data_IF_789676798966
#
_entry.id   IF_789676798966
#
_cell.length_a   1.000
_cell.length_b   1.000
_cell.length_c   1.000
_cell.angle_alpha   90.00
_cell.angle_beta   90.00
_cell.angle_gamma   90.00
#
_symmetry.space_group_name_H-M   'P 1'
#
loop_
_entity.id
_entity.type
_entity.pdbx_description
1 polymer ?
#
# COMPACT_ATOMS: atom_id res chain seq x y z
N UNK A 1 -6.17 8.49 -3.12
CA UNK A 1 -6.56 7.08 -2.35
C UNK A 1 -5.70 7.79 -1.49
N UNK A 2 -5.71 6.79 -0.18
CA UNK A 2 -4.93 7.09 0.93
C UNK A 2 -4.19 5.41 1.44
N UNK A 3 -3.14 5.97 1.80
CA UNK A 3 -2.31 4.45 2.31
C UNK A 3 -1.75 5.21 3.55
N UNK A 4 -1.92 4.13 4.32
CA UNK A 4 -1.59 4.37 6.03
C UNK A 4 0.11 2.98 6.47
N UNK A 5 0.40 3.56 7.59
CA UNK A 5 1.00 2.09 8.46
C UNK A 5 0.85 2.23 9.69
N UNK A 6 0.65 1.29 10.59
CA UNK A 6 0.86 0.88 11.75
C UNK A 6 1.99 1.47 12.05
N UNK A 7 2.28 1.73 13.88
CA UNK A 7 3.49 1.86 14.07
C UNK A 7 4.36 0.67 14.24
N UNK A 8 5.59 0.82 13.43
CA UNK A 8 6.41 -0.01 13.00
C UNK A 8 6.98 -0.97 14.40
N UNK A 9 6.85 -2.42 14.54
CA UNK A 9 7.29 -3.09 15.58
C UNK A 9 8.95 -3.42 15.52
N UNK A 10 9.47 -3.35 16.21
CA UNK A 10 11.23 -3.35 16.08
C UNK A 10 11.29 -4.91 17.07
N UNK A 11 12.20 -5.37 15.83
CA UNK A 11 12.64 -7.25 16.04
C UNK A 11 14.48 -6.97 17.20
N UNK A 12 14.45 -7.56 17.15
CA UNK A 12 15.85 -8.19 18.29
C UNK A 12 16.64 -8.21 17.05
N UNK A 13 16.44 -8.32 15.86
CA UNK A 13 18.26 -8.28 15.15
C UNK A 13 17.86 -6.93 14.34
N UNK A 14 17.37 -6.18 14.79
CA UNK A 14 17.24 -4.76 14.14
C UNK A 14 16.37 -3.91 12.97
N UNK A 15 15.35 -5.12 12.38
CA UNK A 15 14.17 -5.33 11.60
C UNK A 15 13.18 -4.65 12.00
N UNK A 16 11.93 -4.56 10.84
CA UNK A 16 11.26 -3.75 11.66
C UNK A 16 9.72 -4.70 11.15
N UNK A 17 9.09 -4.64 11.65
CA UNK A 17 7.44 -5.02 10.86
C UNK A 17 6.61 -3.99 10.61
N UNK A 18 6.20 -3.68 9.57
CA UNK A 18 5.30 -2.93 9.11
C UNK A 18 4.03 -3.65 8.73
N UNK A 19 2.97 -2.88 9.58
CA UNK A 19 1.74 -3.52 8.73
C UNK A 19 0.85 -2.40 7.98
N UNK A 20 0.88 -2.03 6.88
CA UNK A 20 -0.14 -1.08 5.76
C UNK A 20 -1.38 -1.15 5.68
N UNK A 21 -1.97 -0.54 5.23
CA UNK A 21 -3.49 -0.76 5.10
C UNK A 21 -3.25 0.47 4.01
N UNK A 22 -4.03 -0.01 2.81
CA UNK A 22 -4.37 1.11 1.50
C UNK A 22 -5.79 1.08 1.59
N UNK A 23 -6.41 2.23 1.42
CA UNK A 23 -7.94 2.62 1.23
C UNK A 23 -8.04 2.98 0.15
N UNK A 24 -9.12 2.72 -0.76
CA UNK A 24 -9.47 2.54 -2.16
C UNK A 24 -11.17 3.22 -1.94
N UNK A 25 -11.11 4.55 -2.43
CA UNK A 25 -13.05 4.75 -2.54
C UNK A 25 -13.11 5.33 -4.37
N UNK A 26 -14.29 4.89 -4.62
CA UNK A 26 -14.94 5.37 -5.73
C UNK A 26 -15.57 6.56 -5.18
N UNK A 27 -14.57 8.02 -5.71
CA UNK A 27 -15.37 9.10 -6.21
C UNK A 27 -16.09 9.86 -6.97
N UNK A 28 -16.11 8.85 -7.71
CA UNK A 28 -16.90 9.27 -9.04
C UNK A 28 -18.63 8.55 -9.29
N UNK A 29 -18.99 9.23 -9.94
CA UNK A 29 -20.22 8.95 -10.30
C UNK A 29 -20.85 7.11 -11.05
N UNK A 30 -20.26 6.73 -11.63
CA UNK A 30 -19.94 5.50 -12.22
C UNK A 30 -19.16 4.12 -11.49
N UNK A 31 -19.98 2.89 -11.32
CA UNK A 31 -18.87 1.68 -11.33
C UNK A 31 -17.67 1.62 -11.59
N UNK A 32 -17.08 0.79 -11.09
CA UNK A 32 -15.90 0.85 -11.46
C UNK A 32 -15.57 -0.90 -11.28
N UNK A 33 -14.95 -1.52 -12.67
CA UNK A 33 -15.09 -3.31 -12.60
C UNK A 33 -13.65 -3.16 -12.60
N UNK A 34 -13.16 -4.44 -12.41
CA UNK A 34 -11.95 -5.30 -12.63
C UNK A 34 -10.59 -4.72 -11.80
N UNK A 35 -10.77 -4.08 -10.57
CA UNK A 35 -10.33 -3.70 -9.74
C UNK A 35 -8.21 -3.60 -9.53
N UNK A 36 -8.11 -3.08 -9.91
CA UNK A 36 -6.69 -3.54 -9.28
C UNK A 36 -5.93 -2.62 -8.03
N UNK A 37 -4.77 -3.24 -7.53
CA UNK A 37 -4.02 -2.64 -7.08
C UNK A 37 -2.38 -3.20 -6.69
N UNK A 38 -1.36 -2.35 -6.78
CA UNK A 38 -0.31 -3.20 -6.87
C UNK A 38 0.60 -1.73 -6.08
N UNK A 39 1.92 -2.87 -5.47
CA UNK A 39 2.65 -2.18 -4.86
C UNK A 39 3.89 -2.43 -4.60
N UNK A 40 4.94 -2.05 -4.94
CA UNK A 40 5.90 -2.72 -5.44
C UNK A 40 7.46 -2.09 -4.39
N UNK A 41 6.84 -3.14 -3.42
CA UNK A 41 7.80 -3.02 -2.45
C UNK A 41 9.61 -3.29 -2.59
N UNK A 42 10.08 -4.07 -3.85
CA UNK A 42 11.20 -4.13 -3.85
C UNK A 42 11.51 -3.18 -5.01
N UNK A 43 11.12 -2.35 -5.52
CA UNK A 43 11.74 -1.29 -6.69
C UNK A 43 11.99 0.01 -5.27
N UNK A 44 10.96 0.38 -4.25
CA UNK A 44 10.95 1.24 -3.61
C UNK A 44 11.68 1.37 -2.30
N UNK A 45 11.82 0.12 -1.84
CA UNK A 45 12.75 -0.17 -0.71
C UNK A 45 14.31 -0.67 -1.11
N UNK A 46 13.80 -1.32 -2.61
CA UNK A 46 15.42 -1.63 -2.71
C UNK A 46 16.29 -3.06 -1.79
N UNK A 47 17.38 -2.93 -1.00
CA UNK A 47 17.86 -3.63 -0.65
C UNK A 47 17.00 -3.48 1.52
N UNK A 48 16.45 -3.07 1.39
CA UNK A 48 15.74 -2.40 2.62
C UNK A 48 14.77 -3.43 2.91
N UNK A 49 13.83 -3.71 1.76
CA UNK A 49 12.95 -5.20 1.54
C UNK A 49 13.51 -6.33 1.42
N UNK A 50 14.21 -6.34 2.17
CA UNK A 50 15.12 -8.36 2.21
C UNK A 50 14.31 -8.96 3.46
N UNK A 51 14.29 -10.68 2.97
CA UNK A 51 14.42 -11.13 4.23
C UNK A 51 15.17 -11.18 5.27
N UNK A 52 14.87 -10.82 6.21
CA UNK A 52 15.47 -10.96 7.48
C UNK A 52 15.71 -12.55 7.45
N UNK A 53 16.98 -13.11 8.70
CA UNK A 53 17.00 -14.62 8.99
C UNK A 53 15.01 -14.98 9.29
N UNK A 54 14.26 -14.02 9.55
CA UNK A 54 13.04 -14.78 9.84
C UNK A 54 11.91 -14.67 8.59
N UNK A 55 12.64 -13.87 7.49
CA UNK A 55 11.53 -13.69 6.79
C UNK A 55 11.96 -14.55 5.27
N UNK A 56 12.74 -15.50 5.45
CA UNK A 56 13.59 -16.17 3.88
C UNK A 56 13.02 -16.68 2.83
N UNK A 57 11.86 -16.67 2.73
CA UNK A 57 11.01 -16.97 1.75
C UNK A 57 9.67 -16.42 0.67
N UNK A 58 9.66 -15.40 1.17
CA UNK A 58 8.61 -14.07 0.88
C UNK A 58 9.19 -13.01 0.43
N UNK A 59 10.22 -13.06 0.08
CA UNK A 59 11.06 -11.99 -0.13
C UNK A 59 10.75 -10.76 1.66
N UNK A 60 10.77 -10.91 2.06
CA UNK A 60 10.06 -10.19 3.61
C UNK A 60 8.21 -9.83 3.85
N UNK A 61 7.57 -10.64 3.55
CA UNK A 61 6.33 -10.84 3.37
C UNK A 61 5.70 -11.58 4.79
N UNK A 62 5.45 -10.88 5.89
CA UNK A 62 4.80 -11.32 6.76
C UNK A 62 3.35 -12.00 6.64
N UNK A 63 2.33 -11.31 5.94
CA UNK A 63 1.35 -11.63 6.27
C UNK A 63 0.63 -10.95 4.56
N UNK A 64 -0.01 -11.71 3.81
CA UNK A 64 -0.31 -11.62 2.54
C UNK A 64 -1.57 -10.43 3.04
N UNK A 65 -2.02 -10.29 1.49
CA UNK A 65 -3.18 -9.08 1.24
C UNK A 65 -4.28 -9.55 1.93
N UNK A 66 -5.01 -8.80 2.47
CA UNK A 66 -6.18 -8.94 3.25
C UNK A 66 -7.63 -7.77 2.83
N UNK A 67 -8.65 -8.21 1.79
CA UNK A 67 -9.35 -7.18 1.76
C UNK A 67 -10.71 -7.01 2.49
N UNK A 68 -11.29 -6.08 2.84
CA UNK A 68 -12.54 -5.83 3.17
C UNK A 68 -13.13 -4.76 3.12
N UNK A 69 -14.26 -4.92 2.25
CA UNK A 69 -15.01 -3.78 1.51
C UNK A 69 -15.81 -3.64 2.59
N UNK A 70 -16.28 -2.02 2.56
CA UNK A 70 -17.14 -1.39 2.65
C UNK A 70 -18.17 -0.88 1.71
N UNK A 71 -19.50 -1.61 1.83
CA UNK A 71 -20.21 -1.79 0.75
C UNK A 71 -21.29 -1.16 0.90
N UNK A 72 -21.76 0.43 1.37
CA UNK A 72 -22.87 1.33 1.32
C UNK A 72 -24.02 1.29 0.72
N UNK A 73 -23.71 1.13 -0.35
CA UNK A 73 -24.98 1.13 -1.54
C UNK A 73 -25.14 -0.06 -1.84
N UNK A 74 -24.64 -1.22 -1.24
CA UNK A 74 -25.38 -2.73 -1.55
C UNK A 74 -24.82 -3.45 -2.86
N UNK A 75 -24.20 -2.65 -3.77
CA UNK A 75 -23.89 -2.67 -4.97
C UNK A 75 -22.86 -3.13 -5.51
N UNK A 76 -21.65 -3.11 -4.36
CA UNK A 76 -20.21 -3.24 -5.26
C UNK A 76 -19.89 -5.05 -4.46
N UNK A 77 -19.06 -5.46 -5.29
CA UNK A 77 -18.29 -6.65 -4.71
C UNK A 77 -16.96 -6.74 -4.65
N UNK A 78 -16.27 -7.67 -3.58
CA UNK A 78 -14.45 -7.14 -3.15
C UNK A 78 -13.99 -8.18 -4.42
N UNK A 79 -12.67 -6.93 -4.41
CA UNK A 79 -12.08 -7.82 -5.28
C UNK A 79 -11.60 -9.18 -4.71
N UNK A 80 -10.75 -10.00 -5.38
CA UNK A 80 -9.88 -11.33 -4.49
C UNK A 80 -8.78 -10.56 -4.59
N UNK A 81 -8.33 -10.95 -3.54
CA UNK A 81 -6.47 -10.50 -2.88
C UNK A 81 -5.76 -11.67 -3.59
N UNK A 82 -4.42 -11.38 -3.62
CA UNK A 82 -3.73 -12.37 -3.92
C UNK A 82 -2.45 -13.34 -3.11
N UNK A 83 -3.42 -14.11 -2.40
CA UNK A 83 -2.76 -14.60 -0.92
C UNK A 83 -1.69 -14.89 -1.32
N UNK A 84 -1.85 -15.90 -1.98
CA UNK A 84 -0.94 -16.86 -2.61
C UNK A 84 0.48 -16.45 -3.42
N UNK A 85 0.39 -15.38 -3.97
CA UNK A 85 1.18 -15.07 -5.08
C UNK A 85 1.71 -13.60 -4.48
N UNK A 86 1.17 -13.25 -3.41
CA UNK A 86 2.03 -12.13 -3.03
C UNK A 86 3.29 -12.03 -2.44
N UNK A 87 4.83 -11.54 -2.84
CA UNK A 87 5.88 -11.41 -2.33
C UNK A 87 6.25 -10.03 -1.96
N UNK A 88 5.69 -9.39 -2.38
CA UNK A 88 5.66 -7.43 -2.43
C UNK A 88 6.62 -6.78 -3.80
N UNK A 89 6.93 -7.66 -4.64
CA UNK A 89 6.80 -7.03 -5.74
C UNK A 89 5.93 -7.43 -7.09
N UNK A 90 4.85 -7.99 -6.89
CA UNK A 90 4.28 -7.87 -7.78
C UNK A 90 2.21 -7.51 -6.93
N UNK A 91 1.23 -7.88 -7.55
CA UNK A 91 -0.09 -7.04 -7.62
C UNK A 91 -0.39 -8.04 -6.29
N UNK A 92 -1.19 -6.77 -5.40
CA UNK A 92 -1.68 -7.33 -3.93
C UNK A 92 -3.42 -8.29 -4.47
N UNK A 93 -3.90 -7.33 -5.83
CA UNK A 93 -4.97 -7.94 -6.13
C UNK A 93 -4.78 -8.75 -7.22
N UNK A 94 -5.93 -9.52 -7.21
CA UNK A 94 -5.97 -10.39 -8.49
C UNK A 94 -5.89 -9.68 -10.07
N UNK A 95 -6.80 -8.06 -9.76
CA UNK A 95 -6.53 -7.90 -10.89
C UNK A 95 -8.09 -7.78 -12.00
N UNK A 96 -8.77 -8.98 -11.93
CA UNK A 96 -9.71 -9.14 -12.96
C UNK A 96 -10.91 -9.03 -12.39
N UNK A 97 -11.11 -8.73 -11.32
CA UNK A 97 -12.50 -9.30 -10.59
C UNK A 97 -12.46 -7.97 -9.42
N UNK A 98 -13.73 -7.85 -8.95
CA UNK A 98 -14.15 -6.57 -7.90
C UNK A 98 -14.81 -5.79 -8.52
N UNK A 99 -15.98 -4.94 -8.21
CA UNK A 99 -16.90 -4.08 -8.25
C UNK A 99 -16.80 -2.95 -7.31
N UNK A 100 -16.84 -1.73 -7.81
CA UNK A 100 -16.67 -0.61 -6.71
C UNK A 100 -17.49 0.49 -7.45
N UNK A 101 -18.84 0.22 -6.80
CA UNK A 101 -19.82 1.42 -6.88
C UNK A 101 -19.58 2.77 -6.18
N UNK A 102 -20.00 3.84 -6.67
CA UNK A 102 -19.57 4.91 -6.40
C UNK A 102 -20.46 5.72 -4.55
N UNK A 103 -19.07 5.84 -4.00
CA UNK A 103 -19.28 6.30 -2.71
C UNK A 103 -18.82 5.01 -1.67
N UNK A 104 -18.89 3.52 -2.27
CA UNK A 104 -18.37 2.39 -1.50
C UNK A 104 -16.77 2.28 -2.03
N UNK A 105 -16.41 2.00 -0.79
CA UNK A 105 -14.77 1.89 -0.85
C UNK A 105 -14.05 0.14 -0.02
N UNK A 106 -13.15 0.05 -0.25
CA UNK A 106 -12.20 -0.78 -0.14
C UNK A 106 -10.81 -0.23 0.91
N UNK A 107 -10.45 -1.38 2.13
CA UNK A 107 -9.13 -1.43 2.48
C UNK A 107 -8.70 -3.00 1.75
N UNK A 108 -7.08 -2.27 1.47
CA UNK A 108 -6.38 -3.64 1.57
C UNK A 108 -5.05 -3.68 2.77
N UNK A 109 -5.43 -4.79 3.52
CA UNK A 109 -4.35 -4.62 4.58
C UNK A 109 -2.91 -5.86 4.15
N UNK A 110 -2.00 -5.27 4.82
CA UNK A 110 -0.53 -6.82 4.65
C UNK A 110 0.58 -6.27 5.33
N UNK A 111 1.58 -7.33 5.82
CA UNK A 111 2.58 -6.84 6.71
C UNK A 111 3.88 -7.32 6.12
N UNK A 112 4.86 -6.49 6.07
CA UNK A 112 6.40 -6.69 5.51
C UNK A 112 7.52 -6.42 6.60
N UNK A 113 8.43 -7.17 6.58
CA UNK A 113 9.50 -7.10 7.52
C UNK A 113 10.46 -5.99 6.35
N UNK A 114 11.12 -4.93 7.36
CA UNK A 114 11.71 -4.09 6.63
C UNK A 114 12.95 -4.33 7.18
N UNK A 115 14.34 -4.22 6.68
CA UNK A 115 15.66 -3.76 7.31
C UNK A 115 15.87 -2.63 6.83
N UNK A 116 15.77 -1.09 7.34
CA UNK A 116 16.36 -0.32 7.11
C UNK A 116 18.16 -0.08 7.17
N UNK A 117 18.88 -1.32 8.02
CA UNK A 117 20.47 -0.90 7.80
C UNK A 117 20.73 -1.80 7.18
N UNK A 118 20.44 -2.52 6.09
CA UNK A 118 20.66 -3.14 5.13
C UNK A 118 21.44 -2.86 4.42
N UNK A 119 22.69 -3.36 3.96
CA UNK A 119 24.29 -2.95 2.95
C UNK A 119 23.25 -2.17 1.87
N UNK A 120 23.36 -1.16 1.11
CA UNK A 120 22.57 -0.34 0.57
C UNK A 120 21.37 -0.10 0.60
N UNK A 121 20.89 -0.15 1.86
CA UNK A 121 19.54 0.67 2.21
C UNK A 121 19.61 1.74 1.60
N UNK A 122 18.19 2.07 1.01
CA UNK A 122 17.95 3.87 1.00
C UNK A 122 17.96 4.65 2.12
N UNK A 123 18.65 5.75 2.21
CA UNK A 123 18.34 6.51 3.38
C UNK A 123 17.09 7.07 4.02
N UNK A 124 15.88 6.97 2.92
CA UNK A 124 14.80 7.09 3.46
C UNK A 124 13.57 6.12 2.61
N UNK A 125 12.51 5.54 3.60
CA UNK A 125 12.22 4.23 2.60
C UNK A 125 10.88 5.21 2.44
N UNK A 126 10.50 5.35 1.42
CA UNK A 126 9.13 5.63 0.83
C UNK A 126 8.53 4.65 0.16
N UNK A 127 6.91 5.12 0.76
CA UNK A 127 6.01 3.29 -0.37
C UNK A 127 4.65 4.00 -0.68
N UNK A 128 4.56 3.61 -1.92
CA UNK A 128 3.45 3.76 -2.69
C UNK A 128 2.88 3.01 -3.28
N UNK A 129 1.57 3.21 -3.04
CA UNK A 129 0.93 1.67 -3.71
C UNK A 129 0.04 2.31 -5.06
N UNK A 130 -0.69 2.15 -6.13
CA UNK A 130 -1.05 2.58 -7.39
C UNK A 130 -2.96 1.55 -7.26
N UNK A 131 -3.88 2.05 -7.01
CA UNK A 131 -5.11 1.59 -7.32
C UNK A 131 -5.48 1.64 -8.95
N UNK A 132 -6.31 0.54 -9.56
CA UNK A 132 -6.90 1.20 -10.84
C UNK A 132 -8.51 0.23 -10.86
N UNK A 133 -8.94 0.44 -11.52
CA UNK A 133 -10.61 0.28 -12.50
C UNK A 133 -10.64 0.48 -13.45
N UNK A 134 -11.71 -0.18 -13.89
CA UNK A 134 -12.36 0.21 -15.47
C UNK A 134 -13.63 0.81 -15.71
N UNK A 135 -13.95 1.79 -15.80
CA UNK A 135 -15.34 2.70 -16.00
C UNK A 135 -16.15 1.76 -17.33
N UNK A 136 -17.79 2.27 -17.05
CA UNK A 136 -18.64 1.23 -17.83
C UNK A 136 -18.18 1.43 -19.45
N UNK A 137 -17.04 2.48 -19.95
CA UNK A 137 -16.87 2.33 -20.94
C UNK A 137 -15.32 1.65 -21.48
N UNK A 138 -14.90 0.92 -20.63
CA UNK A 138 -14.00 0.39 -20.56
C UNK A 138 -12.55 0.88 -20.36
N UNK A 139 -12.90 2.37 -19.86
CA UNK A 139 -11.69 3.12 -19.64
C UNK A 139 -10.63 3.05 -18.68
N UNK A 140 -9.90 2.66 -18.30
CA UNK A 140 -8.84 2.36 -17.07
C UNK A 140 -8.84 3.91 -16.42
N UNK A 141 -9.20 3.67 -15.14
CA UNK A 141 -8.47 4.69 -14.12
C UNK A 141 -7.85 4.55 -13.39
N UNK A 142 -7.18 4.87 -12.89
CA UNK A 142 -5.54 4.84 -12.02
C UNK A 142 -5.55 5.82 -11.23
N UNK A 143 -5.57 5.53 -9.75
CA UNK A 143 -4.94 6.27 -8.89
C UNK A 143 -3.91 6.25 -7.83
N UNK A 144 -2.56 6.48 -7.42
CA UNK A 144 -1.91 6.85 -7.04
C UNK A 144 -1.84 7.20 -4.89
N UNK A 145 -1.26 6.29 -4.01
CA UNK A 145 -1.40 6.70 -2.67
C UNK A 145 -0.68 8.11 -2.24
N UNK A 146 -0.99 8.59 -1.49
CA UNK A 146 -0.87 10.19 -0.79
C UNK A 146 -0.41 9.99 0.83
N UNK A 147 0.43 10.39 1.25
CA UNK A 147 0.55 10.70 2.42
C UNK A 147 -0.59 10.54 3.38
N UNK A 148 -1.89 11.16 2.62
CA UNK A 148 -3.23 11.53 4.02
C UNK A 148 -3.95 9.70 3.64
N UNK A 149 -4.61 9.96 4.30
CA UNK A 149 -5.47 8.76 5.37
C UNK A 149 -7.04 8.80 4.47
N UNK A 150 -7.22 9.81 3.85
CA UNK A 150 -8.81 10.29 3.56
C UNK A 150 -8.53 10.23 1.94
N UNK A 151 -8.69 9.05 1.39
CA UNK A 151 -9.51 9.04 0.00
C UNK A 151 -10.37 10.24 -0.45
N UNK A 152 -9.48 10.90 -1.00
CA UNK A 152 -10.07 12.33 -1.55
C UNK A 152 -10.92 12.35 -2.76
N UNK A 153 -12.03 13.18 -2.15
CA UNK A 153 -13.22 12.95 -2.68
C UNK A 153 -13.10 13.92 -4.36
N UNK A 154 -12.23 15.09 -4.49
CA UNK A 154 -11.62 15.28 -5.43
C UNK A 154 -10.74 14.50 -6.85
N UNK A 155 -11.37 14.21 -7.73
CA UNK A 155 -9.78 13.46 -8.46
C UNK A 155 -8.72 14.86 -8.38
N UNK A 156 -7.62 14.17 -8.20
CA UNK A 156 -6.40 15.31 -8.15
C UNK A 156 -6.40 15.54 -9.82
N UNK A 157 -6.32 16.74 -9.91
CA UNK A 157 -6.59 17.73 -11.67
C UNK A 157 -5.39 18.01 -11.63
N UNK A 158 -4.22 17.71 -11.25
CA UNK A 158 -3.21 18.08 -11.37
C UNK A 158 -1.74 16.64 -12.29
N UNK A 159 -1.73 16.11 -13.01
CA UNK A 159 -1.20 14.84 -13.15
C UNK A 159 0.22 15.46 -13.22
N UNK A 160 1.02 16.37 -12.79
CA UNK A 160 2.18 16.65 -12.17
C UNK A 160 2.50 16.71 -10.69
N UNK A 161 1.31 16.88 -9.87
CA UNK A 161 1.91 16.92 -8.97
C UNK A 161 2.10 15.64 -8.33
N UNK A 162 3.56 15.21 -8.07
CA UNK A 162 3.97 13.68 -7.69
C UNK A 162 3.27 13.46 -5.88
N UNK A 163 2.29 12.46 -6.26
CA UNK A 163 1.62 12.03 -4.94
C UNK A 163 3.13 11.96 -3.44
N UNK A 164 2.77 12.44 -2.64
CA UNK A 164 4.01 12.15 -1.83
C UNK A 164 4.19 10.91 -0.83
N UNK A 165 5.05 10.13 -1.22
CA UNK A 165 5.00 8.32 -0.58
C UNK A 165 4.81 8.89 0.88
N UNK A 166 4.26 7.57 1.47
CA UNK A 166 4.19 6.87 2.68
C UNK A 166 5.57 6.92 3.27
N UNK A 167 5.97 7.50 3.93
CA UNK A 167 7.41 6.84 4.73
C UNK A 167 7.10 6.31 5.72
N UNK A 168 8.41 5.47 6.35
CA UNK A 168 8.83 4.53 7.48
C UNK A 168 9.76 5.46 8.57
N UNK A 169 8.98 5.32 9.87
CA UNK A 169 9.99 6.22 10.22
C UNK A 169 11.62 5.87 10.01
N UNK A 170 12.26 6.69 9.59
CA UNK A 170 14.05 6.44 10.06
C UNK A 170 14.64 6.21 11.45
N UNK A 171 14.78 5.15 11.67
CA UNK A 171 15.66 5.10 13.02
C UNK A 171 16.74 5.83 13.37
N UNK A 172 16.26 6.81 13.69
CA UNK A 172 17.75 8.20 14.09
C UNK A 172 18.29 7.06 14.98
N UNK A 173 19.10 7.34 15.64
CA UNK A 173 20.19 6.77 17.04
C UNK A 173 19.68 7.98 17.86
N UNK A 174 18.95 7.59 18.44
CA UNK A 174 19.16 8.78 19.84
C UNK A 174 20.41 9.79 20.49
N UNK A 175 20.88 10.65 19.60
CA UNK A 175 21.83 11.27 20.53
C UNK A 175 20.58 12.39 20.84
N UNK A 176 20.53 12.85 21.71
CA UNK A 176 20.26 13.68 22.77
C UNK A 176 21.14 14.57 22.80
N UNK A 177 20.14 15.66 21.78
CA UNK A 177 21.00 16.80 21.77
C UNK A 177 19.81 17.91 22.52
N UNK A 178 20.59 18.46 23.81
CA UNK A 178 20.26 19.24 24.73
C UNK A 178 19.13 20.76 24.07
N UNK A 179 18.28 20.53 24.79
CA UNK A 179 17.76 22.15 25.53
C UNK A 179 16.73 21.80 26.25
N UNK A 180 16.09 22.66 26.99
CA UNK A 180 16.56 22.99 28.70
C UNK A 180 16.50 22.14 29.67
#
# INVERSE_FOLDING_TARGET
MGKSFATPVANADGTFDVAYTVTVLNSGAVNLDGLGLVDDLGTQFGSAFTASTAATTTGGVLTGPAVVLTNTSGNSTAPTANTAGYDGTNALLAGTDGLLAPGDSYAVSFTVRVDPNAAGAPASIANTATASGDDPTGTTVSDASDTDTQPDGTPDTDPNTPDEPTGVPTVEPLIAASRL
#
